data_IF_295001967142
#
_entry.id   IF_295001967142
#
_cell.length_a   1.000
_cell.length_b   1.000
_cell.length_c   1.000
_cell.angle_alpha   90.00
_cell.angle_beta   90.00
_cell.angle_gamma   90.00
#
_symmetry.space_group_name_H-M   'P 1'
#
loop_
_entity.id
_entity.type
_entity.pdbx_description
1 polymer ?
#
# COMPACT_ATOMS: atom_id res chain seq x y z
N UNK A 1 23.16 -59.23 6.61
CA UNK A 1 23.94 -58.28 6.83
C UNK A 1 24.63 -57.07 6.09
N UNK A 2 26.15 -57.82 5.45
CA UNK A 2 26.75 -57.26 5.25
C UNK A 2 26.17 -56.72 3.27
N UNK A 3 25.46 -57.62 3.09
CA UNK A 3 24.71 -56.88 1.64
C UNK A 3 24.05 -55.71 1.92
N UNK A 4 23.29 -55.39 2.76
CA UNK A 4 22.49 -54.52 3.00
C UNK A 4 23.15 -52.92 3.49
N UNK A 5 24.14 -52.95 4.24
CA UNK A 5 24.94 -52.58 4.53
C UNK A 5 25.62 -51.15 3.51
N UNK A 6 25.79 -52.33 2.51
CA UNK A 6 26.87 -51.57 1.42
C UNK A 6 25.51 -51.19 0.69
N UNK A 7 24.31 -51.71 0.51
CA UNK A 7 23.36 -50.95 -0.21
C UNK A 7 23.14 -49.46 0.41
N UNK A 8 23.25 -49.67 1.56
CA UNK A 8 22.54 -48.08 2.33
C UNK A 8 23.70 -46.65 2.32
N UNK A 9 24.94 -47.46 2.25
CA UNK A 9 26.13 -46.66 2.00
C UNK A 9 26.00 -45.65 0.49
N UNK A 10 25.42 -46.48 -0.31
CA UNK A 10 25.43 -46.17 -1.58
C UNK A 10 24.35 -44.84 -1.85
N UNK A 11 23.35 -45.17 -1.14
CA UNK A 11 22.15 -44.06 -0.66
C UNK A 11 22.78 -43.17 -0.17
N UNK A 12 23.46 -43.33 0.78
CA UNK A 12 23.78 -41.69 1.54
C UNK A 12 24.68 -40.85 0.80
N UNK A 13 25.51 -41.73 0.10
CA UNK A 13 26.37 -41.00 -0.77
C UNK A 13 25.38 -39.89 -2.00
N UNK A 14 24.65 -39.99 -2.63
CA UNK A 14 23.40 -39.98 -3.10
C UNK A 14 22.90 -38.42 -2.58
N UNK A 15 22.49 -38.31 -1.49
CA UNK A 15 22.21 -37.09 -0.47
C UNK A 15 22.95 -36.31 0.02
N UNK A 16 24.35 -36.22 0.08
CA UNK A 16 25.30 -35.59 0.53
C UNK A 16 25.98 -34.92 -0.78
N UNK A 17 25.54 -35.54 -2.05
CA UNK A 17 25.92 -34.24 -2.94
C UNK A 17 25.06 -33.16 -2.79
N UNK A 18 25.87 -32.37 -1.96
CA UNK A 18 25.10 -30.97 -2.30
C UNK A 18 25.41 -30.01 -3.72
N UNK A 19 24.11 -29.32 -3.94
CA UNK A 19 24.77 -28.76 -5.17
C UNK A 19 25.76 -28.19 -5.02
N UNK A 20 26.61 -28.23 -6.23
CA UNK A 20 28.40 -27.64 -5.93
C UNK A 20 27.83 -26.17 -5.52
N UNK A 21 29.17 -25.52 -4.57
CA UNK A 21 28.45 -24.52 -4.05
C UNK A 21 28.26 -23.00 -5.63
N UNK A 22 26.96 -22.83 -5.28
CA UNK A 22 26.43 -21.53 -6.66
C UNK A 22 26.76 -20.40 -6.24
N UNK A 23 28.33 -20.44 -5.55
CA UNK A 23 29.09 -19.10 -5.28
C UNK A 23 30.05 -18.67 -6.22
N UNK A 24 29.53 -19.15 -7.49
CA UNK A 24 29.94 -18.57 -8.78
C UNK A 24 29.96 -17.11 -8.61
N UNK A 25 30.61 -16.27 -8.61
CA UNK A 25 30.90 -14.71 -8.43
C UNK A 25 29.73 -14.16 -9.22
N UNK A 26 28.52 -13.90 -8.82
CA UNK A 26 27.25 -13.18 -9.16
C UNK A 26 27.48 -12.73 -10.81
N UNK A 27 27.70 -13.46 -11.91
CA UNK A 27 27.92 -12.80 -13.51
C UNK A 27 26.80 -12.11 -13.31
N UNK A 28 26.49 -11.19 -13.27
CA UNK A 28 25.71 -10.01 -13.76
C UNK A 28 25.94 -10.16 -15.15
N UNK A 29 25.28 -10.88 -15.92
CA UNK A 29 25.07 -11.14 -16.86
C UNK A 29 23.95 -10.47 -17.26
N UNK A 30 23.42 -9.37 -17.18
CA UNK A 30 21.53 -8.59 -17.12
C UNK A 30 22.66 -7.09 -16.88
N UNK A 31 23.09 -6.52 -18.03
CA UNK A 31 23.64 -4.87 -18.46
C UNK A 31 22.11 -4.70 -18.65
N UNK A 32 21.93 -3.53 -17.96
CA UNK A 32 20.65 -3.43 -17.46
C UNK A 32 20.61 -1.72 -18.57
N UNK A 33 20.00 -1.59 -19.53
CA UNK A 33 20.00 -0.21 -20.55
C UNK A 33 20.10 1.39 -19.94
N UNK A 34 20.63 1.72 -20.73
CA UNK A 34 20.94 3.00 -19.86
C UNK A 34 19.86 4.25 -20.32
N UNK A 35 18.81 3.82 -20.65
CA UNK A 35 17.27 4.29 -20.61
C UNK A 35 16.18 2.97 -20.68
N UNK A 36 14.92 3.37 -19.51
CA UNK A 36 13.73 2.53 -19.79
C UNK A 36 13.22 3.18 -20.52
N UNK A 37 12.09 2.69 -21.57
CA UNK A 37 11.11 3.03 -22.17
C UNK A 37 9.80 2.36 -22.19
N UNK A 38 8.93 3.02 -21.57
CA UNK A 38 7.62 2.73 -21.15
C UNK A 38 6.45 3.21 -22.17
N UNK A 39 6.51 1.92 -23.87
CA UNK A 39 5.82 2.53 -24.69
C UNK A 39 5.32 1.53 -25.39
N UNK A 40 3.59 1.72 -25.69
CA UNK A 40 3.13 0.29 -26.01
C UNK A 40 2.15 1.08 -27.85
N UNK A 41 2.59 0.75 -28.77
CA UNK A 41 2.27 0.81 -29.79
C UNK A 41 2.33 2.53 -30.25
N UNK A 42 3.75 2.71 -29.91
CA UNK A 42 4.30 4.19 -29.94
C UNK A 42 3.99 5.36 -29.25
N UNK A 43 2.67 4.66 -28.42
CA UNK A 43 2.23 5.54 -27.08
C UNK A 43 2.84 5.21 -25.29
N UNK A 44 2.99 6.03 -24.63
CA UNK A 44 3.49 6.61 -23.21
C UNK A 44 1.91 4.94 -22.89
N UNK A 45 2.56 4.30 -22.58
CA UNK A 45 2.16 3.41 -21.46
C UNK A 45 1.85 4.32 -19.48
N UNK A 46 2.86 5.06 -19.76
CA UNK A 46 2.62 5.89 -18.02
C UNK A 46 1.61 7.38 -18.43
N UNK A 47 0.35 6.84 -17.19
CA UNK A 47 -0.19 8.36 -17.54
C UNK A 47 0.26 9.30 -16.59
N UNK A 48 1.30 10.30 -16.59
CA UNK A 48 1.68 11.29 -15.67
C UNK A 48 0.68 12.26 -14.96
N UNK A 49 -0.07 12.80 -15.23
CA UNK A 49 -1.36 13.18 -15.25
C UNK A 49 -2.49 12.79 -14.39
N UNK A 50 -2.68 11.16 -14.21
CA UNK A 50 -3.04 10.77 -13.77
C UNK A 50 -2.27 10.16 -12.47
N UNK A 51 -1.18 10.17 -12.18
CA UNK A 51 -0.79 9.93 -11.17
C UNK A 51 -0.22 11.08 -10.23
N UNK A 52 0.06 12.43 -11.10
CA UNK A 52 -0.07 13.53 -10.24
C UNK A 52 -1.47 14.10 -9.60
N UNK A 53 -2.34 13.70 -10.63
CA UNK A 53 -3.75 14.31 -9.52
C UNK A 53 -3.86 12.89 -8.39
N UNK A 54 -3.54 11.73 -8.42
CA UNK A 54 -3.77 11.19 -7.43
C UNK A 54 -3.18 11.46 -6.34
N UNK A 55 -1.65 11.96 -6.55
CA UNK A 55 -0.90 12.43 -5.65
C UNK A 55 -1.77 13.84 -4.92
N UNK A 56 -1.63 14.77 -5.45
CA UNK A 56 -2.83 15.83 -4.89
C UNK A 56 -3.67 15.60 -3.95
N UNK A 57 -4.69 14.83 -4.67
CA UNK A 57 -6.40 14.52 -4.26
C UNK A 57 -5.55 13.82 -2.92
N UNK A 58 -4.72 12.73 -3.00
CA UNK A 58 -4.22 12.11 -1.54
C UNK A 58 -3.50 12.87 -0.46
N UNK A 59 -3.38 14.25 -1.00
CA UNK A 59 -2.33 14.92 -0.28
C UNK A 59 -3.74 15.69 0.66
N UNK A 60 -5.03 16.46 -0.37
CA UNK A 60 -5.71 16.69 0.01
C UNK A 60 -6.90 16.24 1.31
N UNK A 61 -6.76 15.00 0.74
CA UNK A 61 -7.47 13.89 2.22
C UNK A 61 -6.78 13.80 3.30
N UNK A 62 -5.58 14.14 3.29
CA UNK A 62 -4.52 13.96 4.59
C UNK A 62 -5.02 14.93 5.03
N UNK A 63 -4.72 16.12 4.78
CA UNK A 63 -5.27 17.67 5.08
C UNK A 63 -6.66 17.57 6.08
N UNK A 64 -7.54 16.97 4.96
CA UNK A 64 -8.70 16.86 5.54
C UNK A 64 -9.18 15.59 6.76
N UNK A 65 -8.35 14.95 6.97
CA UNK A 65 -8.84 13.96 8.01
C UNK A 65 -7.45 14.74 9.23
N UNK A 66 -6.98 15.51 9.01
CA UNK A 66 -6.15 16.19 10.34
C UNK A 66 -6.79 17.61 10.81
N UNK A 67 -7.97 17.96 10.15
CA UNK A 67 -9.09 19.22 10.41
C UNK A 67 -10.18 18.36 10.71
N UNK A 68 -10.16 18.94 12.11
CA UNK A 68 -11.61 18.33 12.79
C UNK A 68 -13.00 19.00 12.46
N UNK A 69 -12.91 19.67 11.49
CA UNK A 69 -14.14 20.52 11.14
C UNK A 69 -14.50 19.83 9.67
N UNK A 70 -13.61 18.85 9.03
CA UNK A 70 -14.11 17.88 8.08
C UNK A 70 -15.03 17.09 7.89
N UNK A 71 -15.95 16.82 6.87
CA UNK A 71 -17.37 16.15 7.26
C UNK A 71 -16.74 14.30 6.95
N UNK A 72 -17.68 13.27 7.02
CA UNK A 72 -17.60 11.86 6.74
C UNK A 72 -17.85 12.23 5.71
N UNK A 73 -18.90 12.69 5.21
CA UNK A 73 -19.59 12.66 3.63
C UNK A 73 -18.42 13.18 2.87
N UNK A 74 -18.22 14.70 3.32
CA UNK A 74 -16.94 15.51 2.17
C UNK A 74 -15.71 14.52 2.03
N UNK A 75 -14.91 13.63 3.02
CA UNK A 75 -13.80 12.81 3.12
C UNK A 75 -14.23 11.99 2.37
N UNK A 76 -15.46 11.39 2.32
CA UNK A 76 -15.63 10.11 1.87
C UNK A 76 -15.87 10.45 0.48
N UNK A 77 -16.80 11.61 -0.03
CA UNK A 77 -16.59 12.05 -1.23
C UNK A 77 -15.49 11.77 -1.87
N UNK A 78 -14.16 13.10 -1.29
CA UNK A 78 -13.35 13.13 -2.12
C UNK A 78 -12.32 11.63 -2.37
N UNK A 79 -12.88 10.92 -1.61
CA UNK A 79 -11.74 9.36 -1.53
C UNK A 79 -12.65 8.29 -2.79
N UNK A 80 -14.05 8.61 -2.57
CA UNK A 80 -14.63 7.30 -3.31
C UNK A 80 -15.01 8.19 -5.00
N UNK A 81 -15.20 8.92 -5.07
CA UNK A 81 -15.77 10.08 -6.14
C UNK A 81 -15.05 10.58 -6.89
N UNK A 82 -13.71 11.25 -6.06
CA UNK A 82 -13.13 11.89 -6.60
C UNK A 82 -13.35 13.41 -7.22
N UNK A 83 -13.99 13.93 -6.03
CA UNK A 83 -15.00 14.87 -6.38
C UNK A 83 -14.55 15.63 -4.97
N UNK A 84 -15.46 17.27 -4.53
CA UNK A 84 -14.84 17.97 -3.58
C UNK A 84 -13.74 18.21 -2.92
N UNK A 85 -12.62 18.43 -3.94
CA UNK A 85 -11.12 18.94 -4.21
C UNK A 85 -11.32 20.31 -4.30
N UNK A 86 -10.40 20.92 -3.59
CA UNK A 86 -10.37 22.23 -3.56
C UNK A 86 -9.72 22.91 -4.60
N UNK A 87 -8.79 22.04 -5.44
CA UNK A 87 -8.35 22.26 -6.67
C UNK A 87 -9.70 21.96 -8.12
N UNK A 88 -10.11 22.69 -9.02
CA UNK A 88 -10.82 22.83 -9.78
C UNK A 88 -10.75 21.29 -11.05
N UNK A 89 -9.41 21.15 -11.11
CA UNK A 89 -8.67 19.73 -11.90
C UNK A 89 -8.70 18.88 -11.32
N UNK A 90 -8.95 18.44 -10.13
CA UNK A 90 -8.66 17.58 -9.79
C UNK A 90 -10.26 16.83 -9.78
N UNK A 91 -11.22 17.34 -9.53
CA UNK A 91 -12.96 17.25 -9.59
C UNK A 91 -13.51 16.73 -11.10
N UNK A 92 -12.27 17.20 -12.20
CA UNK A 92 -12.67 17.11 -13.15
C UNK A 92 -11.78 15.96 -14.54
N UNK A 93 -11.09 15.51 -13.43
CA UNK A 93 -9.67 14.34 -13.92
C UNK A 93 -9.94 13.06 -13.88
N UNK A 94 -11.27 12.85 -13.29
CA UNK A 94 -11.79 11.44 -13.51
C UNK A 94 -11.17 10.34 -12.65
N UNK A 95 -9.82 10.29 -12.01
CA UNK A 95 -9.22 10.09 -10.93
C UNK A 95 -10.00 10.02 -9.61
N UNK A 96 -9.87 9.04 -9.01
CA UNK A 96 -10.40 8.14 -7.71
C UNK A 96 -9.13 7.59 -6.69
N UNK A 97 -9.14 8.18 -5.76
CA UNK A 97 -7.98 7.81 -4.82
C UNK A 97 -8.02 6.17 -4.63
N UNK A 98 -9.69 5.76 -3.67
CA UNK A 98 -10.10 4.45 -3.62
C UNK A 98 -9.79 3.39 -4.69
N UNK A 99 -9.61 3.89 -5.82
CA UNK A 99 -9.52 2.96 -7.21
C UNK A 99 -8.10 2.40 -6.97
N UNK A 100 -7.82 3.18 -6.49
CA UNK A 100 -6.04 2.48 -6.48
C UNK A 100 -5.38 1.71 -4.99
N UNK A 101 -6.57 1.67 -3.92
CA UNK A 101 -6.49 0.75 -2.91
C UNK A 101 -7.12 -1.01 -3.33
N UNK A 102 -6.27 -1.77 -2.69
CA UNK A 102 -6.63 -3.50 -3.27
C UNK A 102 -6.44 -3.51 -4.87
N UNK A 103 -5.75 -2.81 -5.36
CA UNK A 103 -5.45 -2.91 -7.27
C UNK A 103 -4.59 -3.54 -8.11
N UNK A 104 -3.91 -4.34 -7.34
CA UNK A 104 -3.53 -5.29 -7.84
C UNK A 104 -3.78 -5.94 -8.99
N UNK A 105 -2.91 -5.96 -9.74
CA UNK A 105 -3.91 -6.54 -11.18
C UNK A 105 -3.82 -8.56 -11.50
N UNK A 106 -2.84 -8.75 -10.21
CA UNK A 106 -2.48 -9.89 -10.60
C UNK A 106 -3.33 -10.69 -9.45
N UNK A 107 -2.96 -9.62 -8.50
CA UNK A 107 -3.66 -10.46 -6.85
C UNK A 107 -5.27 -10.51 -6.66
N UNK A 108 -5.33 -8.75 -6.84
CA UNK A 108 -6.89 -8.53 -6.60
C UNK A 108 -7.93 -8.83 -8.14
N UNK A 109 -7.36 -9.15 -9.09
CA UNK A 109 -8.84 -9.41 -10.25
C UNK A 109 -9.12 -10.71 -9.47
N UNK A 110 -8.24 -11.67 -9.48
CA UNK A 110 -9.27 -12.69 -9.13
C UNK A 110 -9.86 -13.05 -7.55
N UNK A 111 -9.01 -12.27 -6.56
CA UNK A 111 -9.49 -12.15 -4.79
C UNK A 111 -10.38 -10.78 -4.52
N UNK A 112 -11.90 -10.89 -5.46
CA UNK A 112 -12.45 -9.82 -5.19
C UNK A 112 -12.77 -10.14 -3.69
N UNK A 113 -13.36 -10.78 -2.87
CA UNK A 113 -14.12 -10.58 -1.90
C UNK A 113 -12.69 -9.90 -0.76
N UNK A 114 -11.29 -10.29 -0.69
CA UNK A 114 -10.16 -9.97 0.21
C UNK A 114 -10.45 -8.13 -0.52
N UNK A 115 -10.38 -8.13 -1.50
CA UNK A 115 -9.95 -6.57 -1.95
C UNK A 115 -11.48 -5.68 -1.48
N UNK A 116 -12.93 -6.17 -1.59
CA UNK A 116 -13.53 -5.55 -0.75
C UNK A 116 -13.77 -5.27 0.79
N UNK A 117 -13.23 -6.36 1.27
CA UNK A 117 -13.15 -5.98 2.98
C UNK A 117 -11.96 -5.23 2.99
N UNK A 118 -10.58 -5.22 2.25
CA UNK A 118 -9.70 -3.68 2.40
C UNK A 118 -10.38 -3.06 2.38
N UNK A 119 -11.35 -2.94 1.04
CA UNK A 119 -11.51 -1.27 0.57
C UNK A 119 -12.63 -0.93 1.71
N UNK A 120 -13.60 -1.45 2.36
CA UNK A 120 -14.75 -1.68 3.78
C UNK A 120 -13.30 -1.24 5.10
N UNK A 121 -12.48 -1.88 4.64
CA UNK A 121 -11.20 -1.60 6.29
C UNK A 121 -10.95 0.02 6.00
N UNK A 122 -10.70 1.00 4.44
CA UNK A 122 -10.40 1.77 4.32
C UNK A 122 -11.35 2.84 4.67
N UNK A 123 -12.53 2.41 4.18
CA UNK A 123 -13.78 3.55 4.22
C UNK A 123 -14.00 3.52 6.42
N UNK A 124 -14.04 2.33 6.74
CA UNK A 124 -13.95 1.95 8.42
C UNK A 124 -13.68 3.18 8.71
N UNK A 125 -11.92 3.56 8.57
CA UNK A 125 -10.86 4.19 8.82
C UNK A 125 -11.31 5.79 8.97
N UNK A 126 -11.75 6.09 7.53
CA UNK A 126 -12.19 7.61 7.72
C UNK A 126 -13.64 7.64 8.32
N UNK A 127 -14.51 7.22 8.46
CA UNK A 127 -15.60 7.60 9.23
C UNK A 127 -15.25 7.19 10.33
N UNK A 128 -14.56 6.30 11.07
CA UNK A 128 -13.74 6.88 12.17
C UNK A 128 -13.08 7.72 12.73
N UNK A 129 -12.28 8.43 11.75
CA UNK A 129 -11.64 9.45 11.91
C UNK A 129 -12.49 10.41 12.36
N UNK A 130 -13.45 10.58 12.02
CA UNK A 130 -14.43 11.67 12.85
C UNK A 130 -15.59 11.39 13.63
N UNK A 131 -15.87 9.89 13.02
CA UNK A 131 -16.82 9.95 14.57
C UNK A 131 -16.13 9.91 16.13
N UNK A 132 -14.70 8.56 15.93
CA UNK A 132 -14.17 8.60 17.02
C UNK A 132 -12.92 9.46 17.28
N UNK A 133 -12.47 9.76 16.65
CA UNK A 133 -10.69 10.56 16.63
C UNK A 133 -11.38 12.12 16.64
N UNK A 134 -12.28 12.64 15.92
CA UNK A 134 -12.19 14.19 16.12
C UNK A 134 -12.91 14.50 17.25
N UNK A 135 -14.14 13.81 17.34
CA UNK A 135 -14.67 14.10 19.04
C UNK A 135 -13.24 14.25 20.37
N UNK A 136 -12.61 13.71 20.22
CA UNK A 136 -11.42 13.15 21.05
C UNK A 136 -10.65 13.97 21.06
N UNK A 137 -10.25 14.86 19.86
CA UNK A 137 -8.95 15.81 19.42
C UNK A 137 -8.23 16.38 20.76
N UNK A 138 -9.21 16.94 21.15
CA UNK A 138 -8.44 18.35 22.36
C UNK A 138 -8.96 17.56 23.22
N UNK A 139 -9.04 15.91 23.78
CA UNK A 139 -9.38 15.58 25.36
C UNK A 139 -8.33 14.74 25.78
N UNK A 140 -6.90 14.65 27.11
CA UNK A 140 -6.08 14.00 27.34
C UNK A 140 -7.05 12.98 26.97
N UNK A 141 -5.79 11.59 26.69
CA UNK A 141 -6.22 10.24 27.20
C UNK A 141 -6.30 9.81 28.24
N UNK A 142 -7.20 8.94 29.16
CA UNK A 142 -6.98 8.58 30.39
C UNK A 142 -7.17 7.42 30.69
N UNK A 143 -7.06 6.45 31.81
CA UNK A 143 -7.22 5.36 32.30
C UNK A 143 -8.46 4.53 31.60
N UNK A 144 -8.86 4.06 30.40
CA UNK A 144 -9.69 3.29 29.84
C UNK A 144 -10.46 4.86 28.93
N UNK A 145 -9.96 5.76 28.78
CA UNK A 145 -11.12 6.72 28.29
C UNK A 145 -9.55 7.06 26.62
N UNK A 146 -10.28 6.99 25.62
CA UNK A 146 -9.49 7.32 24.03
C UNK A 146 -9.02 9.10 24.16
N UNK A 147 -8.28 9.65 23.90
CA UNK A 147 -7.85 11.00 24.16
C UNK A 147 -5.90 10.80 23.17
N UNK A 148 -5.78 12.28 23.20
CA UNK A 148 -4.44 12.29 22.97
C UNK A 148 -3.67 12.30 24.20
N UNK A 149 -2.29 11.91 23.40
CA UNK A 149 -0.73 11.91 24.38
C UNK A 149 -0.43 13.23 24.57
N UNK A 150 -0.67 13.49 25.77
CA UNK A 150 0.04 14.63 26.59
C UNK A 150 1.28 14.36 26.11
N UNK A 151 1.89 15.67 25.96
CA UNK A 151 3.29 15.29 25.77
C UNK A 151 3.80 16.53 26.81
N UNK A 152 4.07 15.90 28.59
CA UNK A 152 5.16 15.73 29.60
C UNK A 152 6.09 17.25 28.60
N UNK A 153 5.69 18.45 29.37
CA UNK A 153 6.79 19.33 28.71
C UNK A 153 8.37 19.20 28.75
N UNK A 154 9.13 18.30 27.61
CA UNK A 154 10.64 18.40 27.82
C UNK A 154 10.67 19.90 27.62
N UNK A 155 11.01 20.85 29.22
CA UNK A 155 11.09 22.39 29.38
C UNK A 155 13.01 21.84 28.54
N UNK A 156 13.48 22.70 27.52
CA UNK A 156 14.51 23.26 26.96
C UNK A 156 15.65 23.50 27.92
#
# INVERSE_FOLDING_TARGET
MKRVILSALAISALVFTSCSSDDDTPINNVTAPPTYKFERNKNTTVSFSGQTARIKMSAEIVAGLKKTASTKEGLMEMFKDGTGFTEAALNTSGKKVRGKVAASQDYFKANLTERNELLADFDGWMNSQVDVVFPKWNTDASKGNAGRLQKLNSNP
#
